data_IF_626593947933
#
_entry.id   IF_626593947933
#
_cell.length_a   1.000
_cell.length_b   1.000
_cell.length_c   1.000
_cell.angle_alpha   90.00
_cell.angle_beta   90.00
_cell.angle_gamma   90.00
#
_symmetry.space_group_name_H-M   'P 1'
#
loop_
_entity.id
_entity.type
_entity.pdbx_description
1 polymer ?
#
# COMPACT_ATOMS: atom_id res chain seq x y z
N UNK A 1 -41.04 -9.45 16.00
CA UNK A 1 -42.03 -8.45 16.97
C UNK A 1 -40.96 -7.19 17.50
N UNK A 2 -40.72 -7.84 18.78
CA UNK A 2 -39.25 -6.56 19.54
C UNK A 2 -38.23 -6.57 18.74
N UNK A 3 -37.52 -7.42 18.72
CA UNK A 3 -36.35 -7.52 17.52
C UNK A 3 -36.76 -6.43 16.48
N UNK A 4 -37.53 -6.58 15.60
CA UNK A 4 -37.79 -5.70 14.33
C UNK A 4 -38.05 -4.12 14.87
N UNK A 5 -38.88 -4.22 16.14
CA UNK A 5 -38.80 -2.58 16.35
C UNK A 5 -37.99 -2.11 16.59
N UNK A 6 -36.97 -2.65 17.62
CA UNK A 6 -35.97 -2.16 17.95
C UNK A 6 -34.53 -1.75 16.23
N UNK A 7 -34.47 -3.15 15.75
CA UNK A 7 -33.77 -2.60 14.50
C UNK A 7 -34.18 -1.49 13.90
N UNK A 8 -35.51 -0.94 13.36
CA UNK A 8 -36.10 0.38 12.77
C UNK A 8 -35.69 1.25 13.75
N UNK A 9 -35.97 1.28 15.20
CA UNK A 9 -35.58 2.36 16.30
C UNK A 9 -34.02 2.92 15.82
N UNK A 10 -33.19 1.63 15.75
CA UNK A 10 -31.75 2.10 15.38
C UNK A 10 -31.82 2.60 13.69
N UNK A 11 -32.36 2.52 12.78
CA UNK A 11 -32.25 2.98 11.64
C UNK A 11 -32.71 3.77 11.40
N UNK A 12 -33.81 4.43 12.09
CA UNK A 12 -34.16 5.99 12.15
C UNK A 12 -33.42 7.30 13.09
N UNK A 13 -32.11 6.48 13.89
CA UNK A 13 -31.28 7.44 14.24
C UNK A 13 -30.27 7.47 13.43
N UNK A 14 -30.13 6.61 12.43
CA UNK A 14 -28.91 7.01 11.39
C UNK A 14 -28.62 8.30 10.86
N UNK A 15 -27.91 9.24 10.90
CA UNK A 15 -27.91 10.56 10.62
C UNK A 15 -26.85 10.91 9.33
N UNK A 16 -27.44 10.95 8.33
CA UNK A 16 -26.98 11.73 7.55
C UNK A 16 -25.44 12.93 7.24
N UNK A 17 -26.42 13.91 8.46
CA UNK A 17 -25.69 15.15 8.78
C UNK A 17 -24.51 14.52 9.65
N UNK A 18 -24.54 13.46 10.58
CA UNK A 18 -23.51 13.45 11.67
C UNK A 18 -22.73 12.51 10.53
N UNK A 19 -22.82 11.43 9.69
CA UNK A 19 -21.84 10.92 8.80
C UNK A 19 -21.04 11.71 8.22
N UNK A 20 -21.73 12.54 7.81
CA UNK A 20 -21.20 14.76 6.76
C UNK A 20 -20.29 15.18 7.59
N UNK A 21 -20.82 15.29 8.71
CA UNK A 21 -19.64 15.65 9.91
C UNK A 21 -18.55 15.12 10.07
N UNK A 22 -18.38 14.19 10.57
CA UNK A 22 -17.30 12.99 10.47
C UNK A 22 -16.23 12.75 9.51
N UNK A 23 -17.21 12.98 8.27
CA UNK A 23 -16.32 13.10 7.53
C UNK A 23 -15.46 14.08 6.96
N UNK A 24 -15.80 15.37 6.83
CA UNK A 24 -15.68 16.59 7.00
C UNK A 24 -14.36 16.83 7.60
N UNK A 25 -14.42 16.25 9.19
CA UNK A 25 -13.36 16.55 10.27
C UNK A 25 -12.22 15.32 9.81
N UNK A 26 -12.10 14.50 9.39
CA UNK A 26 -11.58 13.21 9.23
C UNK A 26 -10.51 13.72 7.74
N UNK A 27 -11.14 13.53 6.49
CA UNK A 27 -10.99 13.57 5.58
C UNK A 27 -9.79 15.65 5.59
N UNK A 28 -9.86 16.00 6.80
CA UNK A 28 -8.86 17.12 6.66
C UNK A 28 -7.25 16.27 7.41
N UNK A 29 -7.14 15.45 7.42
CA UNK A 29 -5.75 14.46 8.19
C UNK A 29 -5.50 14.05 7.38
N UNK A 30 -4.05 13.34 7.00
CA UNK A 30 -3.65 12.82 6.54
C UNK A 30 -2.65 11.57 7.74
N UNK A 31 -3.77 10.52 7.74
CA UNK A 31 -3.97 9.52 8.48
C UNK A 31 -2.58 8.27 8.13
N UNK A 32 -1.48 8.75 7.86
CA UNK A 32 -0.15 7.96 8.06
C UNK A 32 0.15 7.47 8.99
N UNK A 33 0.04 6.31 9.49
CA UNK A 33 0.38 5.50 11.03
C UNK A 33 1.97 6.29 11.43
N UNK A 34 1.50 6.80 12.79
CA UNK A 34 2.63 7.16 13.44
C UNK A 34 3.11 8.61 13.27
N UNK A 35 2.23 9.16 13.20
CA UNK A 35 2.16 10.96 12.72
C UNK A 35 1.14 11.39 13.13
N UNK A 36 1.34 12.16 13.54
CA UNK A 36 0.76 13.52 14.39
C UNK A 36 -0.64 13.95 14.34
N UNK A 37 -1.09 13.80 12.70
CA UNK A 37 -2.38 13.73 12.22
C UNK A 37 -3.12 12.40 12.04
N UNK A 38 -2.33 11.21 12.65
CA UNK A 38 -3.07 9.82 12.97
C UNK A 38 -3.22 10.33 14.21
N UNK A 39 -2.66 10.97 15.46
CA UNK A 39 -3.07 10.99 16.54
C UNK A 39 -4.05 12.14 16.91
N UNK A 40 -4.29 13.25 15.94
CA UNK A 40 -5.00 14.26 15.87
C UNK A 40 -6.65 13.09 15.49
N UNK A 41 -6.71 12.42 14.83
CA UNK A 41 -7.63 11.55 14.03
C UNK A 41 -8.55 10.58 15.61
N UNK A 42 -7.64 9.94 15.90
CA UNK A 42 -7.86 8.89 17.19
C UNK A 42 -8.52 9.99 18.43
N UNK A 43 -7.95 11.19 18.57
CA UNK A 43 -8.42 12.02 19.51
C UNK A 43 -9.75 12.65 19.29
N UNK A 44 -10.09 12.91 18.06
CA UNK A 44 -11.31 13.51 17.45
C UNK A 44 -12.67 11.84 18.03
N UNK A 45 -12.29 10.92 17.46
CA UNK A 45 -12.71 9.60 17.24
C UNK A 45 -13.09 9.34 18.78
N UNK A 46 -12.28 9.56 19.81
CA UNK A 46 -12.44 9.18 21.16
C UNK A 46 -13.12 10.04 21.65
N UNK A 47 -12.88 11.49 21.59
CA UNK A 47 -13.83 12.60 22.11
C UNK A 47 -15.09 12.56 21.44
N UNK A 48 -15.70 11.97 20.23
CA UNK A 48 -16.96 11.48 19.96
C UNK A 48 -17.57 10.63 20.40
N UNK A 49 -16.70 9.28 20.58
CA UNK A 49 -17.80 8.40 21.35
C UNK A 49 -17.68 8.71 22.69
N UNK A 50 -17.02 8.95 23.66
CA UNK A 50 -17.17 9.61 25.10
C UNK A 50 -18.58 10.17 24.56
N UNK A 51 -18.43 11.74 23.80
CA UNK A 51 -19.58 12.07 24.21
C UNK A 51 -20.83 11.30 23.41
N UNK A 52 -21.11 9.96 23.29
CA UNK A 52 -22.04 8.96 22.49
C UNK A 52 -21.98 8.04 24.16
N UNK A 53 -21.48 8.47 25.50
CA UNK A 53 -21.46 7.36 26.62
C UNK A 53 -20.26 6.15 26.14
N UNK A 54 -20.08 6.07 25.28
CA UNK A 54 -19.38 4.63 24.43
C UNK A 54 -17.95 4.58 25.65
N UNK A 55 -17.69 3.50 26.36
CA UNK A 55 -16.35 3.38 27.33
C UNK A 55 -15.56 3.43 25.84
N UNK A 56 -14.47 3.59 26.28
CA UNK A 56 -13.49 4.14 24.84
C UNK A 56 -12.14 3.65 25.90
N UNK A 57 -11.38 3.02 25.36
CA UNK A 57 -9.44 2.62 25.65
C UNK A 57 -8.58 2.75 24.20
N UNK A 58 -7.76 2.85 24.57
CA UNK A 58 -6.49 3.17 23.39
C UNK A 58 -5.46 1.96 23.72
N UNK A 59 -5.25 1.43 22.92
CA UNK A 59 -4.04 0.80 23.21
C UNK A 59 -2.88 0.90 21.77
N UNK A 60 -1.60 1.03 22.80
CA UNK A 60 -0.22 1.45 22.04
C UNK A 60 0.11 0.36 21.63
N UNK A 61 1.40 0.28 20.60
CA UNK A 61 1.77 -0.68 20.46
C UNK A 61 2.93 -0.57 19.34
N UNK A 62 4.20 -0.86 19.53
CA UNK A 62 5.22 -0.90 18.75
C UNK A 62 4.97 -1.47 17.08
N UNK A 63 5.07 -0.80 15.94
CA UNK A 63 5.26 -1.65 14.59
C UNK A 63 6.12 -0.70 13.83
N UNK A 64 6.72 -2.35 13.17
CA UNK A 64 7.47 -1.81 11.81
C UNK A 64 6.55 -1.29 10.96
N UNK A 65 6.39 0.02 10.86
CA UNK A 65 6.06 0.81 9.59
C UNK A 65 6.83 0.42 8.19
N UNK A 66 6.14 1.29 7.31
CA UNK A 66 7.32 1.43 5.95
C UNK A 66 6.80 2.98 5.64
N UNK A 67 7.14 3.78 5.29
CA UNK A 67 6.92 4.61 4.92
C UNK A 67 7.68 5.25 3.64
N UNK A 68 6.89 4.99 1.69
CA UNK A 68 7.72 5.45 0.53
C UNK A 68 7.70 6.91 0.69
N UNK A 69 8.97 6.75 0.32
CA UNK A 69 9.61 8.68 -0.08
C UNK A 69 9.41 8.88 -1.16
N UNK A 70 10.63 8.66 -2.41
CA UNK A 70 10.37 8.79 -3.72
C UNK A 70 11.26 7.42 -4.76
N UNK A 71 10.59 7.74 -6.00
CA UNK A 71 11.02 6.69 -6.91
C UNK A 71 11.17 7.50 -8.36
N UNK A 72 12.31 6.84 -9.02
CA UNK A 72 12.27 7.32 -10.49
C UNK A 72 13.01 6.11 -10.90
N UNK A 73 12.39 6.49 -12.13
CA UNK A 73 12.58 5.15 -12.87
C UNK A 73 12.96 5.86 -14.67
N UNK A 74 13.90 5.18 -14.98
CA UNK A 74 14.60 5.60 -15.91
C UNK A 74 14.55 4.79 -17.17
N UNK A 75 14.13 4.38 -18.37
CA UNK A 75 14.51 3.91 -19.50
C UNK A 75 16.17 4.31 -20.02
N UNK A 76 16.99 3.57 -20.13
CA UNK A 76 18.30 3.98 -20.40
C UNK A 76 18.90 3.61 -21.78
N UNK A 77 17.75 2.31 -22.50
CA UNK A 77 17.89 1.58 -23.72
C UNK A 77 16.68 0.89 -23.98
N UNK A 78 16.57 1.82 -25.44
CA UNK A 78 17.87 2.21 -26.50
C UNK A 78 17.83 3.40 -26.07
N UNK A 79 16.91 4.39 -25.81
CA UNK A 79 16.58 5.67 -25.79
C UNK A 79 16.45 5.84 -24.18
N UNK A 80 16.97 7.61 -23.80
CA UNK A 80 17.27 8.04 -22.15
C UNK A 80 15.64 8.26 -22.39
N UNK A 81 14.83 7.69 -21.22
CA UNK A 81 13.00 8.39 -21.03
C UNK A 81 12.91 7.73 -19.60
N UNK A 82 12.64 9.38 -19.02
CA UNK A 82 12.14 9.36 -17.84
C UNK A 82 10.65 8.72 -17.21
N UNK A 83 10.02 8.19 -16.51
CA UNK A 83 8.76 8.02 -16.30
C UNK A 83 8.55 8.35 -15.00
N UNK A 84 7.02 9.47 -14.55
CA UNK A 84 6.56 9.77 -13.34
C UNK A 84 6.40 8.30 -12.71
N UNK A 85 7.19 8.31 -11.52
CA UNK A 85 6.56 6.89 -10.80
C UNK A 85 6.81 7.28 -8.77
N UNK A 86 5.86 6.83 -8.44
CA UNK A 86 6.31 6.60 -7.14
C UNK A 86 6.92 4.91 -6.31
N UNK A 87 7.05 4.89 -4.90
CA UNK A 87 7.48 3.86 -4.46
C UNK A 87 6.59 3.47 -3.79
N UNK A 88 6.72 2.27 -2.97
CA UNK A 88 5.42 1.51 -2.26
C UNK A 88 6.40 1.16 -0.47
N UNK A 89 5.18 1.16 0.15
CA UNK A 89 6.17 0.86 1.48
C UNK A 89 6.39 -0.59 1.54
N UNK A 90 7.72 -0.85 2.03
CA UNK A 90 8.67 -2.05 2.12
C UNK A 90 9.16 -2.59 1.38
N UNK A 91 9.02 -1.67 -0.37
CA UNK A 91 10.06 -1.65 -1.09
C UNK A 91 11.96 -1.28 -0.66
N UNK A 92 12.50 -2.10 -1.09
CA UNK A 92 14.18 -1.81 -0.80
C UNK A 92 14.84 -0.84 -1.48
N UNK A 93 15.10 -0.51 -0.23
CA UNK A 93 16.05 1.49 -0.76
C UNK A 93 17.25 0.71 -1.45
N UNK A 94 17.18 1.94 -3.00
CA UNK A 94 18.58 1.59 -3.78
C UNK A 94 19.90 2.06 -2.80
N UNK A 95 21.12 2.02 -3.45
CA UNK A 95 22.26 2.45 -3.56
C UNK A 95 21.39 4.81 -4.00
N UNK A 96 22.59 5.55 -3.71
CA UNK A 96 22.39 6.73 -4.45
C UNK A 96 22.37 6.61 -5.82
N UNK A 97 23.45 5.77 -6.29
CA UNK A 97 23.53 6.04 -7.67
C UNK A 97 22.49 5.45 -8.39
N UNK A 98 21.14 4.52 -7.54
CA UNK A 98 20.27 3.29 -8.08
C UNK A 98 20.51 2.47 -8.60
N UNK A 99 19.78 1.25 -9.20
CA UNK A 99 20.60 0.13 -9.82
C UNK A 99 20.25 0.32 -11.29
N UNK A 100 20.93 -0.58 -12.01
CA UNK A 100 20.67 -0.65 -13.39
C UNK A 100 20.66 -1.94 -13.72
N UNK A 101 19.56 -2.30 -14.42
CA UNK A 101 19.95 -4.43 -14.94
C UNK A 101 18.83 -4.64 -16.25
N UNK A 102 18.92 -5.45 -16.64
CA UNK A 102 17.94 -5.82 -17.88
C UNK A 102 16.21 -5.27 -17.50
N UNK A 103 15.32 -4.43 -18.26
CA UNK A 103 14.15 -4.74 -17.69
C UNK A 103 13.33 -6.05 -18.82
N UNK A 104 12.72 -6.68 -18.43
CA UNK A 104 11.64 -7.46 -18.81
C UNK A 104 10.43 -7.65 -18.63
N UNK A 105 9.54 -7.19 -19.86
CA UNK A 105 7.85 -7.20 -19.88
C UNK A 105 7.74 -8.44 -19.68
N UNK A 106 6.91 -8.84 -18.73
CA UNK A 106 5.79 -10.25 -18.73
C UNK A 106 4.61 -10.52 -18.75
N UNK A 107 3.99 -8.88 -18.99
CA UNK A 107 2.49 -9.23 -19.10
C UNK A 107 1.90 -8.90 -17.74
N UNK A 108 0.48 -9.67 -17.62
CA UNK A 108 -0.21 -9.32 -16.38
C UNK A 108 0.44 -10.10 -14.96
N UNK A 109 1.53 -10.81 -15.45
CA UNK A 109 2.91 -11.42 -13.62
C UNK A 109 1.79 -12.56 -13.39
N UNK A 110 1.45 -13.37 -13.96
CA UNK A 110 1.07 -14.93 -13.46
C UNK A 110 1.84 -15.74 -13.66
N UNK A 111 1.90 -17.04 -12.67
CA UNK A 111 2.30 -17.75 -12.58
C UNK A 111 3.00 -18.22 -13.87
N UNK A 112 2.17 -18.43 -15.16
CA UNK A 112 2.62 -19.31 -16.33
C UNK A 112 3.65 -18.12 -16.92
N UNK A 113 3.56 -16.43 -17.06
CA UNK A 113 4.23 -15.89 -17.58
C UNK A 113 5.50 -15.81 -17.06
N UNK A 114 5.62 -15.98 -15.79
CA UNK A 114 7.11 -16.23 -14.84
C UNK A 114 8.08 -17.51 -15.55
N UNK A 115 7.12 -18.76 -15.84
CA UNK A 115 7.51 -19.87 -15.85
C UNK A 115 8.02 -19.70 -17.34
N UNK A 116 7.37 -19.43 -17.98
CA UNK A 116 7.82 -18.67 -19.65
C UNK A 116 9.15 -18.42 -19.89
N UNK A 117 9.81 -17.43 -18.65
CA UNK A 117 10.44 -16.49 -19.31
C UNK A 117 11.71 -16.24 -17.91
N UNK A 118 13.01 -16.70 -18.00
CA UNK A 118 14.05 -16.39 -17.35
C UNK A 118 14.46 -14.49 -16.24
N UNK A 119 13.76 -14.77 -15.41
CA UNK A 119 13.70 -12.94 -14.79
C UNK A 119 14.71 -13.06 -13.81
N UNK A 120 15.47 -14.03 -13.15
CA UNK A 120 16.72 -14.64 -12.30
C UNK A 120 17.63 -12.91 -12.85
N UNK A 121 17.72 -11.99 -11.91
CA UNK A 121 18.81 -10.94 -12.32
C UNK A 121 18.16 -9.80 -12.67
N UNK A 122 16.97 -9.68 -12.80
CA UNK A 122 16.40 -8.71 -13.71
C UNK A 122 15.19 -7.86 -13.31
N UNK A 123 14.86 -7.15 -13.79
CA UNK A 123 13.56 -5.81 -13.26
C UNK A 123 12.60 -6.50 -14.07
N UNK A 124 11.44 -6.75 -13.64
CA UNK A 124 10.28 -7.06 -14.43
C UNK A 124 9.97 -6.07 -14.30
N UNK A 125 8.70 -5.72 -15.76
CA UNK A 125 7.62 -4.77 -15.82
C UNK A 125 6.19 -5.25 -16.18
N UNK A 126 5.59 -4.98 -15.31
CA UNK A 126 4.18 -6.04 -15.17
C UNK A 126 2.77 -5.12 -15.31
N UNK A 127 1.63 -5.65 -16.35
CA UNK A 127 0.51 -4.64 -16.40
C UNK A 127 -0.33 -4.69 -14.93
N UNK A 128 -0.95 -3.55 -14.63
CA UNK A 128 -1.70 -2.72 -13.84
C UNK A 128 -1.06 -2.78 -12.40
N UNK A 129 -1.81 -2.87 -11.37
CA UNK A 129 -1.57 -2.33 -10.52
C UNK A 129 -0.52 -3.57 -9.57
N UNK A 130 0.29 -2.58 -8.61
CA UNK A 130 0.41 -3.32 -7.49
C UNK A 130 0.00 -4.15 -6.47
N UNK A 131 0.72 -5.52 -6.16
CA UNK A 131 0.20 -6.29 -4.82
C UNK A 131 1.29 -6.85 -3.89
N UNK A 132 0.67 -7.54 -3.18
CA UNK A 132 1.94 -8.20 -2.31
C UNK A 132 2.20 -9.49 -2.84
N UNK A 133 1.07 -10.31 -3.50
CA UNK A 133 1.26 -11.24 -4.15
C UNK A 133 2.27 -11.68 -5.40
N UNK A 134 1.75 -10.67 -6.21
CA UNK A 134 2.65 -10.15 -7.44
C UNK A 134 4.38 -10.05 -6.98
N UNK A 135 4.26 -9.12 -6.06
CA UNK A 135 6.06 -8.33 -5.62
C UNK A 135 6.24 -10.21 -5.22
N UNK A 136 5.80 -10.96 -4.34
CA UNK A 136 6.22 -12.35 -3.50
C UNK A 136 6.60 -12.85 -4.66
N UNK A 137 5.95 -13.20 -5.38
CA UNK A 137 5.83 -14.04 -6.72
C UNK A 137 7.14 -13.80 -7.67
N UNK A 138 7.39 -12.36 -7.66
CA UNK A 138 8.53 -11.76 -8.44
C UNK A 138 9.82 -12.10 -7.98
N UNK A 139 9.77 -11.64 -6.46
CA UNK A 139 11.29 -12.10 -5.75
C UNK A 139 11.40 -13.81 -5.83
N UNK A 140 10.00 -14.36 -5.51
CA UNK A 140 10.44 -15.88 -5.76
C UNK A 140 11.13 -16.58 -6.45
N UNK A 141 10.92 -15.86 -7.94
CA UNK A 141 11.52 -16.46 -9.55
C UNK A 141 12.89 -15.77 -9.55
N UNK A 142 13.55 -14.87 -8.23
CA UNK A 142 14.67 -13.76 -8.61
C UNK A 142 14.71 -13.09 -9.49
N UNK A 143 13.80 -12.15 -9.65
CA UNK A 143 13.79 -10.90 -9.86
C UNK A 143 14.59 -10.08 -9.25
N UNK A 144 15.22 -8.93 -9.30
CA UNK A 144 15.56 -7.73 -8.63
C UNK A 144 14.79 -6.56 -8.07
N UNK A 145 14.02 -6.40 -8.93
CA UNK A 145 13.11 -5.51 -8.97
C UNK A 145 11.71 -5.74 -9.67
N UNK A 146 10.78 -4.83 -9.40
CA UNK A 146 9.46 -5.25 -10.70
C UNK A 146 8.85 -3.32 -10.58
N UNK A 147 8.37 -3.23 -11.94
CA UNK A 147 8.02 -1.75 -11.77
C UNK A 147 6.34 -2.31 -12.59
N UNK A 148 5.35 -1.65 -12.08
CA UNK A 148 4.12 -1.54 -12.49
C UNK A 148 3.53 -0.98 -13.63
N UNK A 149 3.19 -0.70 -14.50
CA UNK A 149 2.50 -0.49 -15.49
C UNK A 149 0.99 -0.13 -14.96
N UNK A 150 1.19 1.26 -14.05
CA UNK A 150 -0.64 1.88 -13.54
C UNK A 150 -1.61 2.02 -14.28
N UNK A 151 -2.57 1.35 -14.01
CA UNK A 151 -3.97 1.46 -15.36
C UNK A 151 -4.40 2.92 -15.13
N UNK A 152 -3.82 3.78 -14.00
CA UNK A 152 -4.78 4.93 -13.92
C UNK A 152 -3.26 5.84 -14.31
N UNK A 153 -4.12 7.06 -14.27
CA UNK A 153 -2.97 8.89 -14.14
C UNK A 153 -2.42 8.94 -13.31
N UNK A 154 -2.20 8.30 -12.22
CA UNK A 154 -1.59 8.16 -11.10
C UNK A 154 -2.05 6.94 -10.20
N UNK A 155 -0.43 6.51 -10.38
CA UNK A 155 -0.05 5.05 -9.51
C UNK A 155 -0.60 5.09 -8.32
N UNK A 156 -1.54 3.76 -8.31
CA UNK A 156 -1.98 3.37 -6.79
C UNK A 156 -1.09 3.25 -5.79
N UNK A 157 -1.41 3.75 -4.49
CA UNK A 157 -0.50 3.89 -3.61
C UNK A 157 -1.00 2.60 -2.45
N UNK A 158 -0.37 1.57 -2.68
CA UNK A 158 -0.72 -0.36 -1.83
C UNK A 158 1.08 -0.45 -1.43
N UNK A 159 0.64 -1.15 0.12
CA UNK A 159 1.78 -2.04 0.97
C UNK A 159 2.29 -2.83 -0.06
N UNK A 160 3.31 -3.86 -0.44
CA UNK A 160 3.64 -4.92 -0.97
C UNK A 160 4.13 -6.03 -0.21
N UNK A 161 4.06 -5.86 1.07
CA UNK A 161 4.40 -7.27 2.04
C UNK A 161 3.12 -8.08 2.28
N UNK A 162 3.00 -9.22 1.57
CA UNK A 162 2.33 -10.40 2.34
C UNK A 162 1.92 -10.67 3.89
N UNK A 163 2.85 -9.83 4.59
CA UNK A 163 2.65 -9.44 6.08
C UNK A 163 1.74 -8.42 6.02
N UNK A 164 0.70 -9.15 6.93
CA UNK A 164 -0.63 -7.86 7.22
C UNK A 164 0.07 -7.72 9.01
N UNK A 165 -0.20 -6.68 9.35
CA UNK A 165 0.09 -6.07 10.62
C UNK A 165 1.97 -5.77 10.94
N UNK A 166 2.54 -6.50 11.92
CA UNK A 166 3.93 -6.04 12.14
C UNK A 166 4.82 -7.67 12.24
N UNK A 167 5.79 -7.50 11.27
CA UNK A 167 6.18 -8.73 11.34
C UNK A 167 6.81 -9.46 12.02
N UNK A 168 6.69 -10.68 12.50
CA UNK A 168 6.94 -11.24 13.45
C UNK A 168 8.80 -12.07 13.02
N UNK A 169 9.33 -12.84 14.16
CA UNK A 169 10.12 -13.95 13.56
C UNK A 169 10.22 -14.79 12.82
N UNK A 170 8.91 -15.31 12.89
CA UNK A 170 8.07 -16.71 11.74
C UNK A 170 7.64 -15.92 10.38
N UNK A 171 7.64 -14.63 10.04
CA UNK A 171 7.00 -14.10 9.21
C UNK A 171 7.55 -12.86 8.20
N UNK A 172 8.82 -12.41 9.15
CA UNK A 172 10.13 -11.31 8.57
C UNK A 172 10.54 -11.93 7.31
N UNK A 173 10.91 -12.91 6.86
CA UNK A 173 11.53 -13.73 5.81
C UNK A 173 10.44 -12.86 4.43
N UNK A 174 9.33 -12.47 4.67
CA UNK A 174 8.55 -12.76 3.81
C UNK A 174 7.99 -10.80 3.29
N UNK A 175 9.08 -9.72 4.10
CA UNK A 175 9.34 -8.40 3.82
C UNK A 175 9.75 -8.80 2.02
N UNK A 176 9.29 -7.87 1.74
CA UNK A 176 10.10 -7.88 0.23
C UNK A 176 11.61 -7.09 0.05
N UNK A 177 12.66 -8.00 -0.80
CA UNK A 177 14.22 -7.82 -0.63
C UNK A 177 14.40 -7.50 -2.14
N UNK A 178 13.45 -6.90 -2.75
CA UNK A 178 13.65 -6.45 -3.97
C UNK A 178 13.21 -4.74 -4.46
N UNK A 179 13.77 -4.25 -5.28
CA UNK A 179 13.23 -2.57 -5.18
C UNK A 179 11.68 -2.41 -6.41
N UNK A 180 11.05 -2.02 -5.88
CA UNK A 180 9.60 -1.71 -6.68
C UNK A 180 8.99 -0.41 -6.61
N UNK A 181 8.65 -0.39 -8.24
CA UNK A 181 7.95 0.95 -8.41
C UNK A 181 6.95 1.23 -8.81
N UNK A 182 5.85 1.88 -9.12
CA UNK A 182 5.11 1.83 -10.23
C UNK A 182 5.20 3.20 -10.93
N UNK A 183 4.81 3.29 -12.25
CA UNK A 183 5.17 4.25 -13.01
C UNK A 183 3.43 4.38 -14.06
N UNK A 184 3.17 5.87 -14.14
CA UNK A 184 2.05 6.27 -15.17
C UNK A 184 2.84 6.02 -16.25
N UNK A 185 1.53 5.79 -17.13
CA UNK A 185 1.52 6.01 -18.67
C UNK A 185 1.74 7.33 -19.43
#
# INVERSE_FOLDING_TARGET
MAFDTLIQNLLEQVSKDEMIRHVQNLCKLTRVSGTEDEEKAVEYIVSTLKEYGVKTEIYEFDSLISQPKQAKVDLIYPALKSFKSITHPFSMTTPEEGIVAELLYIGKGSEEDYSAKNVRGKIVLTDGNDSPDKVWLAQNYGAIGQVFISNENVPHEMIITTVWGTPSIKTSFRIPRIYVASVSH
#
